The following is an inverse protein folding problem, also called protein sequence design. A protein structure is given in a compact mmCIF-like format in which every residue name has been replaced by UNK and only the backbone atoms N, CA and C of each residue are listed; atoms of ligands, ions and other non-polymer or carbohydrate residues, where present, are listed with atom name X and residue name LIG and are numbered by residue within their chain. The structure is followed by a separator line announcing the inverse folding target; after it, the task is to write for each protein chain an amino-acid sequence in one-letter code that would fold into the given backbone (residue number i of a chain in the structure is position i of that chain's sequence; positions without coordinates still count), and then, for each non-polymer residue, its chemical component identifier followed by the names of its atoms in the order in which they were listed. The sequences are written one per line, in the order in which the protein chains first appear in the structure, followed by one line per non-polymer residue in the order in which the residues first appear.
data_IF_104403451533
#
_entry.id   IF_104403451533
#
_cell.length_a   1.000
_cell.length_b   1.000
_cell.length_c   1.000
_cell.angle_alpha   90.00
_cell.angle_beta   90.00
_cell.angle_gamma   90.00
#
_symmetry.space_group_name_H-M   'P 1'
#
loop_
_entity.id
_entity.type
_entity.pdbx_description
1 polymer ?
#
# COMPACT_ATOMS: atom_id res chain seq x y z
N UNK A 1 19.35 22.05 9.11
CA UNK A 1 18.92 20.42 9.17
C UNK A 1 18.28 20.50 7.71
N UNK A 2 19.16 19.41 7.18
CA UNK A 2 19.10 19.18 5.75
C UNK A 2 17.78 18.68 5.07
N UNK A 3 17.10 19.12 3.69
CA UNK A 3 16.36 18.41 3.07
C UNK A 3 15.78 17.34 2.69
N UNK A 4 16.49 16.27 2.99
CA UNK A 4 16.05 14.88 2.59
C UNK A 4 15.49 14.64 4.42
N UNK A 5 15.97 15.36 5.43
CA UNK A 5 15.02 14.54 6.89
C UNK A 5 13.98 15.58 7.08
N UNK A 6 14.02 16.30 6.24
CA UNK A 6 12.07 16.96 5.94
C UNK A 6 11.47 16.26 5.13
N UNK A 7 11.88 15.98 4.26
CA UNK A 7 11.29 14.95 3.22
C UNK A 7 10.83 13.42 4.33
N UNK A 8 11.69 13.14 4.31
CA UNK A 8 11.75 11.34 5.33
C UNK A 8 10.22 11.91 6.23
N UNK A 9 10.74 12.93 7.08
CA UNK A 9 9.92 13.07 8.59
C UNK A 9 8.24 13.72 7.77
N UNK A 10 8.12 13.82 6.31
CA UNK A 10 7.10 14.17 6.43
C UNK A 10 6.14 12.70 5.43
N UNK A 11 6.71 11.72 4.81
CA UNK A 11 6.72 11.12 4.12
C UNK A 11 6.47 9.89 5.89
N UNK A 12 6.70 9.91 6.46
CA UNK A 12 6.68 9.43 7.77
C UNK A 12 5.23 9.88 8.66
N UNK A 13 4.88 11.21 8.75
CA UNK A 13 3.57 11.50 8.83
C UNK A 13 2.57 10.94 8.04
N UNK A 14 2.92 11.51 6.75
CA UNK A 14 1.69 10.86 5.44
C UNK A 14 1.33 9.28 5.67
N UNK A 15 2.64 8.73 6.31
CA UNK A 15 1.90 7.04 6.95
C UNK A 15 1.19 7.03 7.81
N UNK A 16 1.21 8.17 8.44
CA UNK A 16 0.49 7.66 10.09
C UNK A 16 -0.54 8.32 10.20
N UNK A 17 -0.81 9.40 9.16
CA UNK A 17 -2.30 9.89 8.72
C UNK A 17 -3.45 8.75 8.13
N UNK A 18 -4.06 8.22 8.98
CA UNK A 18 -4.94 7.03 8.12
C UNK A 18 -5.91 7.56 7.21
N UNK A 19 -5.26 7.33 6.09
CA UNK A 19 -6.46 7.58 4.94
C UNK A 19 -7.84 7.14 5.00
N UNK A 20 -8.70 7.80 4.47
CA UNK A 20 -10.03 7.81 5.13
C UNK A 20 -10.36 6.34 3.97
N UNK A 21 -11.30 5.44 4.55
CA UNK A 21 -11.67 4.07 4.25
C UNK A 21 -11.79 4.45 2.54
N UNK A 22 -11.45 3.15 1.49
CA UNK A 22 -11.79 3.91 -0.09
C UNK A 22 -13.42 3.40 -0.25
N UNK A 23 -14.26 3.96 -1.16
CA UNK A 23 -15.57 4.26 -1.03
C UNK A 23 -15.82 2.97 -1.87
N UNK A 24 -15.20 2.44 -2.35
CA UNK A 24 -15.52 0.77 -3.35
C UNK A 24 -14.52 0.07 -3.16
N UNK A 25 -14.65 -1.24 -3.68
CA UNK A 25 -13.73 -2.19 -3.74
C UNK A 25 -12.65 -2.04 -4.80
N UNK A 26 -13.21 -1.30 -5.68
CA UNK A 26 -12.51 -1.04 -6.69
C UNK A 26 -11.05 0.12 -6.50
N UNK A 27 -11.45 1.02 -5.67
CA UNK A 27 -10.91 1.68 -5.09
C UNK A 27 -10.03 1.29 -3.94
N UNK A 28 -10.23 0.68 -3.27
CA UNK A 28 -9.73 -0.74 -2.72
C UNK A 28 -8.82 -1.28 -3.21
N UNK A 29 -8.75 -2.18 -4.21
CA UNK A 29 -7.90 -2.94 -5.07
C UNK A 29 -7.02 -1.89 -5.80
N UNK A 30 -7.53 -0.85 -6.53
CA UNK A 30 -6.31 0.34 -7.03
C UNK A 30 -5.44 0.47 -5.55
N UNK A 31 -5.41 1.11 -4.48
CA UNK A 31 -4.88 1.13 -3.28
C UNK A 31 -3.65 -0.03 -3.08
N UNK A 32 -4.45 -0.93 -3.35
CA UNK A 32 -3.58 -2.04 -2.57
C UNK A 32 -2.32 -2.42 -3.42
N UNK A 33 -3.08 -2.52 -5.19
CA UNK A 33 -1.99 -2.89 -5.96
C UNK A 33 -0.58 -1.76 -6.32
N UNK A 34 -1.30 -0.01 -5.72
CA UNK A 34 -0.18 0.73 -5.79
C UNK A 34 0.66 0.42 -4.33
N UNK A 35 0.33 0.04 -3.11
CA UNK A 35 1.22 -0.55 -2.28
C UNK A 35 1.82 -1.24 -2.98
N UNK A 36 1.82 -2.60 -3.32
CA UNK A 36 2.22 -3.68 -3.61
C UNK A 36 3.42 -2.73 -4.79
N UNK A 37 3.42 -2.50 -5.73
CA UNK A 37 4.25 -1.51 -6.78
C UNK A 37 5.64 -0.77 -5.63
N UNK A 38 5.03 0.10 -4.65
CA UNK A 38 5.77 0.45 -3.54
C UNK A 38 6.73 -0.27 -3.26
N UNK A 39 6.05 -1.53 -2.52
CA UNK A 39 6.76 -2.54 -1.79
C UNK A 39 8.07 -3.23 -2.73
N UNK A 40 7.67 -3.16 -4.11
CA UNK A 40 8.40 -3.97 -4.73
C UNK A 40 9.29 -3.64 -5.36
N UNK A 41 9.51 -1.92 -5.67
CA UNK A 41 10.55 -1.25 -5.82
C UNK A 41 11.49 -0.88 -4.68
N UNK A 42 11.08 -1.10 -3.67
CA UNK A 42 11.66 -0.81 -2.10
C UNK A 42 12.56 -1.91 -1.68
N UNK A 43 12.29 -3.36 -2.39
CA UNK A 43 12.66 -4.76 -1.94
C UNK A 43 11.63 -5.31 -1.00
N UNK A 44 11.25 -4.90 0.02
CA UNK A 44 10.44 -5.23 0.85
C UNK A 44 9.42 -6.22 0.57
N UNK A 45 10.07 -7.38 0.46
CA UNK A 45 9.22 -8.59 0.52
C UNK A 45 8.43 -9.27 0.92
N UNK A 46 8.75 -9.08 2.40
CA UNK A 46 7.50 -9.48 3.14
C UNK A 46 6.55 -8.73 3.28
N UNK A 47 6.64 -7.55 2.86
CA UNK A 47 5.13 -6.72 2.98
C UNK A 47 4.70 -7.35 1.72
N UNK A 48 5.16 -7.14 0.39
CA UNK A 48 4.89 -7.49 -0.46
C UNK A 48 3.97 -8.47 -0.80
N UNK A 49 4.48 -9.55 -0.47
CA UNK A 49 3.57 -11.00 -0.16
C UNK A 49 2.44 -10.97 0.51
N UNK A 50 2.62 -9.93 2.08
CA UNK A 50 1.16 -9.43 2.49
C UNK A 50 0.09 -8.72 1.79
N UNK A 51 0.44 -7.88 0.77
CA UNK A 51 -0.23 -7.48 0.10
C UNK A 51 -0.98 -7.89 -0.94
N UNK A 52 -0.08 -9.41 -1.61
CA UNK A 52 -0.34 -10.51 -2.31
C UNK A 52 -1.86 -10.99 -1.92
N UNK A 53 -1.70 -11.13 -0.55
CA UNK A 53 -3.00 -12.16 0.10
C UNK A 53 -4.21 -11.10 0.32
N UNK A 54 -3.48 -10.10 0.94
CA UNK A 54 -5.05 -9.14 0.87
C UNK A 54 -5.58 -8.47 -0.44
N UNK A 55 -5.01 -8.36 -1.59
CA UNK A 55 -5.61 -7.95 -2.94
C UNK A 55 -6.19 -9.54 -3.36
N UNK A 56 -5.69 -10.68 -2.55
CA UNK A 56 -6.24 -12.12 -3.25
C UNK A 56 -8.03 -12.69 -2.38
N UNK A 57 -7.54 -11.62 -0.94
CA UNK A 57 -8.98 -11.67 -0.26
C UNK A 57 -10.03 -10.85 -0.45
N UNK A 58 -9.60 -9.40 -1.38
CA UNK A 58 -10.24 -8.27 -1.60
C UNK A 58 -10.79 -8.96 -3.26
N UNK A 59 -10.82 -9.53 -3.54
CA UNK A 59 -10.95 -10.32 -4.99
C UNK A 59 -11.59 -11.57 -5.33
N UNK A 60 -12.81 -11.37 -5.45
CA UNK A 60 -13.71 -12.75 -5.58
C UNK A 60 -13.21 -13.57 -6.87
N UNK A 61 -12.32 -14.17 -6.78
CA UNK A 61 -11.32 -15.17 -7.70
C UNK A 61 -12.23 -16.58 -7.36
N UNK A 62 -13.22 -16.63 -7.96
CA UNK A 62 -13.84 -17.81 -8.01
C UNK A 62 -13.05 -19.25 -8.50
N UNK A 63 -11.89 -19.58 -7.50
CA UNK A 63 -11.38 -20.67 -7.88
C UNK A 63 -12.04 -21.68 -8.23
N UNK A 64 -12.57 -21.77 -9.54
CA UNK A 64 -12.92 -22.70 -11.02
C UNK A 64 -11.66 -24.07 -10.67
#
# INVERSE_FOLDING_TARGET
MTTLSLQLSRALARGRAQPAPPPTRADLLATLLRKRAAAHNAGAVELEAMLIDQIRWALPIERG
#
